data_IF_017274774404
#
_entry.id   IF_017274774404
#
_cell.length_a   1.000
_cell.length_b   1.000
_cell.length_c   1.000
_cell.angle_alpha   90.00
_cell.angle_beta   90.00
_cell.angle_gamma   90.00
#
_symmetry.space_group_name_H-M   'P 1'
#
loop_
_entity.id
_entity.type
_entity.pdbx_description
1 polymer ?
#
# COMPACT_ATOMS: atom_id res chain seq x y z
N UNK A 1 7.68 0.23 4.55
CA UNK A 1 9.09 0.55 5.24
C UNK A 1 9.27 0.37 6.66
N UNK A 2 8.66 1.32 7.22
CA UNK A 2 8.18 1.71 8.67
C UNK A 2 7.76 0.60 9.06
N UNK A 3 6.51 -0.29 8.58
CA UNK A 3 6.20 -1.34 8.96
C UNK A 3 6.97 -2.87 9.35
N UNK A 4 8.18 -2.59 8.30
CA UNK A 4 9.35 -3.45 8.47
C UNK A 4 10.16 -3.57 9.41
N UNK A 5 10.02 -2.27 10.60
CA UNK A 5 11.21 -1.89 10.88
C UNK A 5 12.35 -0.81 10.30
N UNK A 6 12.04 -0.85 9.28
CA UNK A 6 13.38 0.07 8.83
C UNK A 6 13.90 1.46 8.80
N UNK A 7 12.78 2.14 10.09
CA UNK A 7 13.17 3.57 10.39
C UNK A 7 14.30 3.79 10.91
N UNK A 8 15.24 3.05 11.64
CA UNK A 8 16.96 4.05 11.88
C UNK A 8 17.37 4.08 10.78
N UNK A 9 17.39 2.85 9.83
CA UNK A 9 17.97 2.72 8.62
C UNK A 9 17.38 4.01 7.85
N UNK A 10 16.51 4.03 7.65
CA UNK A 10 16.07 5.76 6.73
C UNK A 10 16.20 6.58 7.55
N UNK A 11 16.78 6.68 8.74
CA UNK A 11 17.10 8.16 9.60
C UNK A 11 18.50 8.04 9.22
N UNK A 12 19.16 6.91 9.28
CA UNK A 12 20.66 6.82 9.08
C UNK A 12 21.09 7.54 7.79
N UNK A 13 20.46 7.16 6.58
CA UNK A 13 20.53 7.42 5.16
C UNK A 13 20.46 9.07 5.33
N UNK A 14 19.19 9.21 5.41
CA UNK A 14 18.71 10.95 5.39
C UNK A 14 20.03 12.02 6.34
N UNK A 15 20.11 11.11 7.24
CA UNK A 15 21.44 12.44 8.33
C UNK A 15 22.90 11.91 7.28
N UNK A 16 22.98 10.95 6.81
CA UNK A 16 24.45 10.98 6.09
C UNK A 16 24.38 11.80 4.90
N UNK A 17 23.14 12.55 4.51
CA UNK A 17 22.93 13.16 3.49
C UNK A 17 23.69 14.86 3.66
N UNK A 18 24.53 15.38 2.63
CA UNK A 18 24.56 16.87 3.12
C UNK A 18 23.51 17.75 3.49
N UNK A 19 23.57 18.40 4.14
CA UNK A 19 22.61 19.33 5.01
C UNK A 19 22.45 21.07 4.04
N UNK A 20 23.94 21.17 3.10
CA UNK A 20 23.95 22.13 2.63
C UNK A 20 22.85 22.36 1.44
N UNK A 21 22.54 21.44 0.84
CA UNK A 21 21.46 21.79 -0.29
C UNK A 21 19.97 21.86 0.38
N UNK A 22 19.77 21.86 1.47
CA UNK A 22 17.93 21.57 1.74
C UNK A 22 17.79 23.00 1.71
N UNK A 23 16.35 23.09 1.06
CA UNK A 23 15.43 24.34 1.13
C UNK A 23 15.73 24.97 2.08
N UNK A 24 15.03 26.17 2.22
CA UNK A 24 15.40 26.80 3.86
C UNK A 24 13.81 26.34 4.52
N UNK A 25 13.81 26.61 5.47
CA UNK A 25 12.49 26.36 6.48
C UNK A 25 10.93 27.14 6.34
N UNK A 26 12.30 29.03 6.17
CA UNK A 26 10.96 29.77 6.00
C UNK A 26 10.17 29.97 4.36
N UNK A 27 8.92 29.99 4.31
CA UNK A 27 8.19 30.46 2.72
C UNK A 27 8.68 31.64 2.20
N UNK A 28 8.54 32.19 3.13
CA UNK A 28 9.31 33.81 3.00
C UNK A 28 10.83 34.52 1.63
N UNK A 29 11.43 32.90 2.35
CA UNK A 29 12.60 33.14 2.08
C UNK A 29 12.98 32.77 0.28
N UNK A 30 13.67 34.09 -0.75
CA UNK A 30 13.70 33.96 -1.70
C UNK A 30 14.80 32.48 -2.13
N UNK A 31 14.29 31.94 -3.26
CA UNK A 31 15.74 30.69 -3.54
C UNK A 31 16.37 31.08 -4.47
N UNK A 32 17.74 30.75 -4.19
CA UNK A 32 18.71 31.54 -4.99
C UNK A 32 18.13 30.12 -6.28
N UNK A 33 17.78 31.29 -7.44
CA UNK A 33 17.95 30.49 -8.29
C UNK A 33 19.60 29.64 -9.41
N UNK A 34 20.80 30.21 -8.78
CA UNK A 34 21.90 29.48 -9.00
C UNK A 34 22.01 28.61 -8.01
N UNK A 35 21.24 28.28 -6.74
CA UNK A 35 21.51 27.02 -6.11
C UNK A 35 20.67 25.85 -6.53
N UNK A 36 21.15 25.14 -6.65
CA UNK A 36 20.28 23.41 -7.04
C UNK A 36 20.28 23.12 -5.68
N UNK A 37 18.64 23.19 -4.89
CA UNK A 37 17.68 22.59 -3.78
C UNK A 37 17.59 21.05 -3.98
N UNK A 38 17.75 20.14 -2.82
CA UNK A 38 17.70 18.39 -2.64
C UNK A 38 15.89 18.71 -2.92
N UNK A 39 15.11 18.07 -3.35
CA UNK A 39 14.12 17.62 -3.56
C UNK A 39 13.90 16.93 -3.15
N UNK A 40 13.01 16.17 -1.93
CA UNK A 40 12.38 15.54 -1.48
C UNK A 40 11.25 14.50 -2.07
N UNK A 41 10.74 13.73 -2.60
CA UNK A 41 9.14 12.92 -2.44
C UNK A 41 9.22 11.67 -1.74
N UNK A 42 7.83 11.54 -0.78
CA UNK A 42 7.58 11.32 -0.09
C UNK A 42 6.33 10.15 -0.42
N UNK A 43 6.49 9.06 -1.19
CA UNK A 43 5.19 8.36 -1.11
C UNK A 43 5.02 7.29 -0.50
N UNK A 44 3.55 7.22 0.08
CA UNK A 44 2.54 6.78 1.39
C UNK A 44 1.27 6.53 0.56
N UNK A 45 1.07 5.18 0.68
CA UNK A 45 -0.73 5.13 0.70
C UNK A 45 -1.43 5.76 2.42
N UNK A 46 -0.71 5.28 3.32
CA UNK A 46 -1.21 5.98 4.36
C UNK A 46 -0.13 7.08 5.28
N UNK A 47 -0.31 7.45 6.55
CA UNK A 47 0.11 8.53 7.00
C UNK A 47 0.20 8.31 8.39
N UNK A 48 0.43 6.60 8.85
CA UNK A 48 0.56 6.47 10.20
C UNK A 48 1.42 7.71 11.08
N UNK A 49 1.48 8.08 12.42
CA UNK A 49 2.50 9.02 13.08
C UNK A 49 4.03 8.47 13.09
N UNK A 50 4.72 7.47 12.87
CA UNK A 50 5.49 6.73 12.67
C UNK A 50 5.99 7.61 10.91
N UNK A 51 5.19 7.81 9.93
CA UNK A 51 5.83 8.47 8.11
C UNK A 51 5.62 9.67 8.66
N UNK A 52 4.59 10.33 9.43
CA UNK A 52 4.77 11.71 9.67
C UNK A 52 6.00 12.31 10.23
N UNK A 53 6.39 11.94 11.35
CA UNK A 53 7.84 12.49 11.95
C UNK A 53 8.99 12.55 11.23
N UNK A 54 9.44 11.50 9.79
CA UNK A 54 10.21 11.57 9.50
C UNK A 54 9.64 12.67 8.04
N UNK A 55 8.30 12.46 7.77
CA UNK A 55 8.30 13.29 6.57
C UNK A 55 8.87 14.90 7.13
N UNK A 56 7.49 15.54 8.34
CA UNK A 56 7.85 17.02 8.83
C UNK A 56 9.78 16.99 8.51
N UNK A 57 10.38 16.29 9.26
CA UNK A 57 11.89 16.12 9.31
C UNK A 57 12.27 17.09 8.75
N UNK A 58 12.02 16.04 7.26
CA UNK A 58 13.01 16.09 6.20
C UNK A 58 12.35 16.87 4.52
N UNK A 59 11.18 16.88 4.85
CA UNK A 59 10.20 17.41 3.66
C UNK A 59 10.30 19.21 4.14
N UNK A 60 10.06 19.97 3.18
CA UNK A 60 10.45 20.97 3.22
C UNK A 60 9.23 21.77 2.51
N UNK A 61 8.22 22.17 3.43
CA UNK A 61 6.72 22.90 2.36
C UNK A 61 6.28 21.69 1.81
N UNK A 62 5.89 20.99 2.28
CA UNK A 62 5.73 19.83 0.90
C UNK A 62 4.13 19.88 0.36
N UNK A 63 4.11 19.96 -0.52
CA UNK A 63 2.63 20.01 -1.15
C UNK A 63 2.29 18.50 -1.36
N UNK A 64 0.78 18.14 -0.48
CA UNK A 64 0.48 16.94 -0.75
C UNK A 64 -0.34 16.74 -1.50
N UNK A 65 0.02 15.91 -2.24
CA UNK A 65 -1.16 15.41 -3.06
C UNK A 65 -1.82 13.97 -2.86
N UNK A 66 -3.17 14.06 -2.93
CA UNK A 66 -3.43 12.59 -2.55
C UNK A 66 -4.96 12.10 -3.65
N UNK A 67 -4.62 11.32 -4.26
CA UNK A 67 -5.57 10.24 -4.94
C UNK A 67 -6.72 9.79 -4.62
N UNK A 68 -7.84 9.98 -4.53
CA UNK A 68 -8.68 9.28 -3.86
C UNK A 68 -9.09 9.60 -2.58
N UNK A 69 -10.10 9.15 -1.61
CA UNK A 69 -10.11 9.61 -0.17
C UNK A 69 -9.22 8.09 0.73
N UNK A 70 -8.51 9.12 1.41
CA UNK A 70 -7.62 8.67 2.46
C UNK A 70 -8.67 7.59 3.85
N UNK A 71 -7.83 6.36 3.64
CA UNK A 71 -8.26 5.65 4.47
C UNK A 71 -9.69 4.88 4.68
N UNK A 72 -10.48 5.23 3.25
CA UNK A 72 -11.79 4.66 2.71
C UNK A 72 -11.10 3.85 1.99
N UNK A 73 -11.05 2.20 2.30
CA UNK A 73 -10.90 1.12 1.45
C UNK A 73 -12.52 0.77 0.89
N UNK A 74 -13.03 1.65 0.04
CA UNK A 74 -13.84 1.54 -0.85
C UNK A 74 -15.74 0.99 -0.52
N UNK A 75 -16.05 1.78 -0.30
CA UNK A 75 -17.59 1.84 -0.07
C UNK A 75 -18.66 1.73 -1.68
N UNK A 76 -17.64 1.25 -2.78
CA UNK A 76 -18.48 0.51 -3.79
C UNK A 76 -17.94 -1.03 -3.76
N UNK A 77 -17.63 -1.00 -2.61
CA UNK A 77 -17.05 -3.14 -2.69
C UNK A 77 -17.70 -3.60 -1.73
N UNK A 78 -19.15 -4.09 -1.92
CA UNK A 78 -19.90 -5.36 -1.35
C UNK A 78 -19.02 -6.81 -0.87
N UNK A 79 -18.57 -6.38 0.34
CA UNK A 79 -17.90 -7.43 1.46
C UNK A 79 -19.06 -8.67 2.12
N UNK A 80 -18.82 -10.02 1.40
CA UNK A 80 -19.73 -11.06 2.21
C UNK A 80 -18.39 -11.77 3.02
N UNK A 81 -18.73 -12.07 4.19
CA UNK A 81 -17.97 -13.16 4.83
C UNK A 81 -18.95 -14.14 5.09
N UNK A 82 -18.51 -15.47 4.83
CA UNK A 82 -19.30 -16.67 4.99
C UNK A 82 -18.11 -17.52 6.38
N UNK A 83 -19.01 -18.16 7.33
CA UNK A 83 -18.13 -18.89 8.82
C UNK A 83 -18.18 -20.11 8.12
N UNK A 84 -17.52 -21.16 8.05
CA UNK A 84 -17.75 -21.93 7.74
C UNK A 84 -16.88 -22.99 7.90
N UNK A 85 -16.25 -24.32 7.92
CA UNK A 85 -15.15 -25.61 8.12
C UNK A 85 -14.59 -25.21 6.48
N UNK A 86 -13.33 -26.24 7.06
CA UNK A 86 -12.36 -25.50 5.89
C UNK A 86 -13.25 -27.04 4.75
N UNK A 87 -13.34 -28.66 4.83
CA UNK A 87 -13.99 -29.26 4.15
C UNK A 87 -15.05 -28.47 3.65
N UNK A 88 -15.58 -27.65 4.09
CA UNK A 88 -16.94 -26.72 2.60
C UNK A 88 -16.71 -25.60 1.95
N UNK A 89 -15.19 -25.46 2.11
CA UNK A 89 -15.25 -24.12 1.18
C UNK A 89 -15.50 -24.77 -0.04
N UNK A 90 -14.99 -25.93 -0.62
CA UNK A 90 -15.02 -26.05 -2.19
C UNK A 90 -16.52 -26.51 -3.09
N UNK A 91 -16.75 -26.74 -1.99
CA UNK A 91 -18.50 -27.02 -2.52
C UNK A 91 -19.12 -25.52 -2.35
N UNK A 92 -19.04 -24.18 -1.35
CA UNK A 92 -19.20 -23.32 -1.93
C UNK A 92 -18.90 -22.63 -2.52
N UNK A 93 -17.52 -22.50 -2.95
CA UNK A 93 -16.92 -22.48 -3.84
C UNK A 93 -17.63 -22.26 -5.44
N UNK A 94 -17.57 -23.57 -5.74
CA UNK A 94 -18.41 -24.06 -7.01
C UNK A 94 -19.67 -23.54 -6.91
N UNK A 95 -20.72 -23.44 -5.91
CA UNK A 95 -21.83 -22.68 -5.56
C UNK A 95 -21.78 -20.81 -5.87
N UNK A 96 -20.88 -20.47 -5.63
CA UNK A 96 -20.56 -19.40 -5.80
C UNK A 96 -20.23 -18.80 -7.33
N UNK A 97 -19.40 -19.97 -7.97
CA UNK A 97 -19.22 -20.08 -9.75
C UNK A 97 -20.37 -19.85 -10.52
N UNK A 98 -21.62 -21.09 -9.95
CA UNK A 98 -22.39 -20.76 -10.38
C UNK A 98 -23.21 -19.79 -10.48
N UNK A 99 -23.55 -19.43 -9.23
CA UNK A 99 -23.89 -17.61 -8.78
C UNK A 99 -23.53 -16.73 -10.32
N UNK A 100 -22.33 -16.85 -9.79
CA UNK A 100 -21.49 -15.76 -11.06
C UNK A 100 -21.35 -15.91 -12.18
N UNK A 101 -21.71 -17.23 -12.38
CA UNK A 101 -21.82 -16.96 -14.55
C UNK A 101 -20.51 -17.05 -14.97
N UNK A 102 -20.55 -16.83 -16.45
CA UNK A 102 -19.38 -16.34 -17.13
C UNK A 102 -18.23 -14.96 -16.90
N UNK A 103 -18.28 -15.08 -15.77
CA UNK A 103 -17.67 -13.68 -15.26
C UNK A 103 -15.95 -13.78 -14.25
N UNK A 104 -15.00 -13.62 -15.11
CA UNK A 104 -13.84 -13.25 -14.66
C UNK A 104 -12.91 -13.25 -13.16
N UNK A 105 -13.22 -13.87 -12.74
CA UNK A 105 -13.29 -13.88 -11.34
C UNK A 105 -11.58 -14.54 -10.40
N UNK A 106 -11.14 -13.64 -9.60
CA UNK A 106 -9.86 -14.20 -9.08
C UNK A 106 -10.28 -15.03 -7.85
N UNK A 107 -9.40 -15.83 -7.37
CA UNK A 107 -9.55 -16.54 -6.12
C UNK A 107 -8.19 -16.53 -5.57
N UNK A 108 -8.22 -16.14 -4.15
CA UNK A 108 -7.35 -15.99 -3.18
C UNK A 108 -7.02 -17.12 -2.45
N UNK A 109 -5.57 -17.79 -2.12
CA UNK A 109 -5.39 -18.72 -1.34
C UNK A 109 -4.00 -18.96 -0.42
N UNK A 110 -4.29 -18.68 0.49
CA UNK A 110 -2.78 -18.80 1.59
C UNK A 110 -1.85 -19.44 0.93
N UNK A 111 -1.63 -20.84 0.27
CA UNK A 111 -0.58 -21.72 0.21
C UNK A 111 -0.31 -21.55 -1.52
N UNK A 112 0.74 -21.90 -2.27
CA UNK A 112 1.03 -22.34 -3.31
C UNK A 112 0.15 -23.62 -3.52
N UNK A 113 0.56 -24.85 -2.80
CA UNK A 113 0.22 -26.12 -2.78
C UNK A 113 -1.37 -25.99 -3.06
N UNK A 114 -1.97 -25.03 -2.00
CA UNK A 114 -3.42 -25.36 -2.26
C UNK A 114 -4.19 -24.64 -3.10
N UNK A 115 -3.18 -23.98 -3.82
CA UNK A 115 -4.06 -23.01 -5.13
C UNK A 115 -3.42 -24.18 -6.44
N UNK A 116 -2.72 -24.63 -6.10
CA UNK A 116 -2.32 -26.27 -7.16
C UNK A 116 -3.86 -26.99 -7.47
N UNK A 117 -3.98 -27.35 -5.75
CA UNK A 117 -5.34 -28.16 -5.59
C UNK A 117 -6.23 -28.27 -5.75
N UNK A 118 -6.69 -26.63 -5.11
CA UNK A 118 -8.03 -25.92 -5.94
C UNK A 118 -7.96 -26.10 -7.26
N UNK A 119 -6.77 -25.52 -8.01
CA UNK A 119 -7.23 -25.42 -9.58
C UNK A 119 -7.13 -27.02 -10.39
N UNK A 120 -6.84 -27.71 -10.24
CA UNK A 120 -7.33 -28.91 -10.62
C UNK A 120 -8.67 -29.75 -9.79
N UNK A 121 -8.51 -29.36 -9.09
CA UNK A 121 -10.58 -29.61 -8.51
C UNK A 121 -11.32 -29.12 -9.07
N UNK A 122 -10.78 -27.97 -9.87
CA UNK A 122 -12.08 -26.98 -10.35
C UNK A 122 -11.86 -27.32 -11.91
N UNK A 123 -10.73 -27.89 -12.23
CA UNK A 123 -10.49 -28.49 -13.82
C UNK A 123 -11.62 -29.70 -14.28
N UNK A 124 -11.24 -30.09 -12.59
CA UNK A 124 -12.28 -31.55 -12.89
C UNK A 124 -14.08 -31.37 -12.81
N UNK A 125 -14.27 -30.21 -12.21
CA UNK A 125 -15.70 -30.13 -11.62
C UNK A 125 -16.19 -29.73 -13.17
N UNK A 126 -15.27 -28.47 -13.97
CA UNK A 126 -15.58 -28.05 -15.88
C UNK A 126 -14.98 -26.83 -15.81
#
# INVERSE_FOLDING_TARGET
>A
MIDMGFEPQVMGVLDAMPSSNLKPENEDEELDEKKIYRTIYLFSATMPPAVERPARKYLRNPVVVTIGTAGKATDLISQHVNMMKESEKFCRLQRLFDELGDRTTIVFVNTKKNADTVAKNLDKAG
#
